data_IF_407371463351
#
_entry.id   IF_407371463351
#
_cell.length_a   1.000
_cell.length_b   1.000
_cell.length_c   1.000
_cell.angle_alpha   90.00
_cell.angle_beta   90.00
_cell.angle_gamma   90.00
#
_symmetry.space_group_name_H-M   'P 1'
#
loop_
_entity.id
_entity.type
_entity.pdbx_description
1 polymer ?
#
# COMPACT_ATOMS: atom_id res chain seq x y z
N UNK A 1 -16.77 16.62 1.16
CA UNK A 1 -16.24 14.88 1.57
C UNK A 1 -15.30 14.49 0.39
N UNK A 2 -14.16 13.76 0.56
CA UNK A 2 -13.47 13.27 -0.58
C UNK A 2 -13.49 11.93 -0.68
N UNK A 3 -14.19 11.17 -1.82
CA UNK A 3 -14.75 9.94 -2.27
C UNK A 3 -12.99 9.47 -2.95
N UNK A 4 -13.00 8.27 -2.77
CA UNK A 4 -11.82 7.78 -3.63
C UNK A 4 -12.30 7.55 -5.00
N UNK A 5 -11.02 8.19 -5.73
CA UNK A 5 -11.52 8.57 -7.33
C UNK A 5 -10.10 7.33 -7.69
N UNK A 6 -9.27 6.88 -6.85
CA UNK A 6 -7.83 5.95 -7.65
C UNK A 6 -8.11 5.26 -6.14
N UNK A 7 -7.08 3.68 -6.89
CA UNK A 7 -7.15 2.81 -5.76
C UNK A 7 -5.92 2.24 -6.24
N UNK A 8 -4.73 1.89 -5.39
CA UNK A 8 -3.69 1.39 -5.24
C UNK A 8 -3.78 -0.20 -4.51
N UNK A 9 -3.42 -0.78 -5.05
CA UNK A 9 -3.85 -2.12 -4.00
C UNK A 9 -2.18 -3.16 -4.21
N UNK A 10 -1.77 -3.30 -2.96
CA UNK A 10 -0.50 -3.97 -3.04
C UNK A 10 -0.84 -5.58 -2.64
N UNK A 11 -0.55 -6.22 -3.32
CA UNK A 11 -0.94 -7.61 -2.51
C UNK A 11 0.39 -8.31 -2.33
N UNK A 12 0.51 -9.22 -1.39
CA UNK A 12 1.98 -9.44 -1.00
C UNK A 12 1.72 -11.17 -0.27
N UNK A 13 2.68 -11.76 -0.61
CA UNK A 13 2.73 -13.56 0.83
C UNK A 13 4.53 -12.92 1.26
N UNK A 14 4.14 -13.68 2.25
CA UNK A 14 5.21 -13.42 3.29
C UNK A 14 5.90 -14.93 3.62
N UNK A 15 7.35 -14.80 4.06
CA UNK A 15 7.50 -16.41 4.52
C UNK A 15 7.10 -16.19 6.10
N UNK A 16 6.64 -17.45 6.55
CA UNK A 16 6.31 -17.12 8.05
C UNK A 16 7.69 -16.37 8.97
N UNK A 17 8.98 -16.65 8.87
CA UNK A 17 9.27 -16.30 9.98
C UNK A 17 9.91 -14.70 9.65
N UNK A 18 9.54 -14.22 8.38
CA UNK A 18 9.23 -12.70 8.45
C UNK A 18 8.14 -12.00 8.36
N UNK A 19 6.87 -12.56 8.94
CA UNK A 19 5.69 -12.08 8.93
C UNK A 19 5.75 -11.16 10.06
N UNK A 20 6.12 -11.45 10.76
CA UNK A 20 5.80 -10.20 12.37
C UNK A 20 6.79 -9.12 12.04
N UNK A 21 7.53 -9.67 11.78
CA UNK A 21 8.22 -7.83 11.65
C UNK A 21 8.16 -7.22 10.21
N UNK A 22 7.63 -8.18 9.44
CA UNK A 22 7.29 -7.02 7.92
C UNK A 22 6.12 -6.54 8.71
N UNK A 23 4.80 -6.99 9.48
CA UNK A 23 3.43 -6.38 9.72
C UNK A 23 3.66 -5.34 10.49
N UNK A 24 4.74 -5.48 11.61
CA UNK A 24 5.47 -4.38 13.20
C UNK A 24 5.39 -2.91 12.04
N UNK A 25 6.70 -3.11 10.74
CA UNK A 25 6.98 -2.02 9.81
C UNK A 25 6.06 -1.67 9.60
N UNK A 26 4.91 -2.11 8.75
CA UNK A 26 3.69 -1.64 8.14
C UNK A 26 2.80 -0.82 9.27
N UNK A 27 2.67 -1.42 10.52
CA UNK A 27 1.74 -0.32 11.24
C UNK A 27 2.61 0.21 12.44
N UNK A 28 3.76 0.24 12.11
CA UNK A 28 4.76 1.09 13.24
C UNK A 28 5.05 2.58 12.37
N UNK A 29 4.83 2.59 11.25
CA UNK A 29 4.94 4.06 10.41
C UNK A 29 4.85 3.89 9.27
N UNK A 30 4.77 2.80 8.70
CA UNK A 30 4.70 2.74 7.16
C UNK A 30 3.59 3.28 6.19
N UNK A 31 2.83 2.13 6.68
CA UNK A 31 1.08 3.02 6.40
C UNK A 31 0.99 4.34 6.43
N UNK A 32 1.42 5.11 7.49
CA UNK A 32 0.76 5.75 7.71
C UNK A 32 1.84 6.87 7.46
N UNK A 33 2.96 6.73 6.98
CA UNK A 33 3.67 8.05 5.74
C UNK A 33 3.29 7.91 4.64
N UNK A 34 2.74 6.85 4.05
CA UNK A 34 1.82 6.59 3.12
C UNK A 34 0.87 7.53 3.03
N UNK A 35 -0.18 7.56 3.98
CA UNK A 35 -0.92 7.79 4.32
C UNK A 35 -0.74 9.55 4.36
N UNK A 36 0.47 9.91 4.74
CA UNK A 36 0.35 11.44 4.98
C UNK A 36 0.57 12.30 3.48
N UNK A 37 0.77 11.27 2.48
CA UNK A 37 0.88 12.11 1.24
C UNK A 37 -0.14 12.57 0.77
N UNK A 38 -0.46 13.84 0.31
CA UNK A 38 -1.41 14.46 -0.50
C UNK A 38 -2.24 13.31 -1.25
N UNK A 39 -3.78 13.69 -1.03
CA UNK A 39 -4.54 12.68 -1.61
C UNK A 39 -4.52 11.41 -0.91
N UNK A 40 -4.10 11.12 -0.59
CA UNK A 40 -4.65 9.60 0.46
C UNK A 40 -5.32 9.94 1.23
N UNK A 41 -6.39 8.61 1.52
CA UNK A 41 -7.63 8.66 2.60
C UNK A 41 -7.48 8.02 3.28
N UNK A 42 -7.61 6.61 2.80
CA UNK A 42 -7.68 5.59 3.81
C UNK A 42 -7.18 4.42 3.29
N UNK A 43 -6.27 3.46 4.11
CA UNK A 43 -6.15 1.87 3.60
C UNK A 43 -5.93 0.68 4.58
N UNK A 44 -6.91 -0.22 4.04
CA UNK A 44 -7.23 -1.30 4.80
C UNK A 44 -6.38 -2.87 4.52
N UNK A 45 -6.06 -3.64 5.70
CA UNK A 45 -5.05 -4.84 4.93
C UNK A 45 -5.84 -5.99 5.39
N UNK A 46 -6.42 -5.84 4.19
CA UNK A 46 -7.01 -7.86 4.26
C UNK A 46 -6.25 -8.95 4.15
N UNK A 47 -6.57 -10.30 5.23
CA UNK A 47 -5.49 -11.32 5.26
C UNK A 47 -6.93 -12.16 4.47
N UNK A 48 -5.75 -12.32 3.63
CA UNK A 48 -6.36 -13.28 2.29
C UNK A 48 -5.76 -15.04 2.82
N UNK A 49 -4.96 -15.48 3.24
CA UNK A 49 -4.41 -16.16 3.53
C UNK A 49 -3.67 -16.61 4.70
N UNK A 50 -3.33 -17.83 4.94
CA UNK A 50 -1.98 -17.77 6.43
C UNK A 50 -0.75 -16.97 6.21
N UNK A 51 -0.24 -16.70 5.43
CA UNK A 51 0.90 -15.67 5.20
C UNK A 51 0.63 -14.24 3.95
N UNK A 52 -0.72 -14.25 3.27
CA UNK A 52 -1.05 -13.26 2.21
C UNK A 52 -1.85 -12.46 2.35
N UNK A 53 -1.60 -11.18 2.27
CA UNK A 53 -2.24 -10.00 2.16
C UNK A 53 -2.47 -9.15 1.35
N UNK A 54 -3.17 -8.19 1.44
CA UNK A 54 -3.52 -7.31 0.15
C UNK A 54 -3.80 -5.76 1.13
N UNK A 55 -2.88 -4.78 0.69
CA UNK A 55 -3.42 -3.39 1.00
C UNK A 55 -4.22 -2.76 -0.06
N UNK A 56 -5.48 -1.73 0.36
CA UNK A 56 -6.06 -1.33 -0.11
C UNK A 56 -5.84 -0.04 -0.11
N UNK A 57 -5.01 1.19 -1.20
CA UNK A 57 -5.23 2.09 -0.66
C UNK A 57 -6.04 3.35 -1.38
N UNK A 58 -6.93 3.90 -0.57
CA UNK A 58 -8.14 4.38 -1.64
C UNK A 58 -7.08 6.22 -1.36
N UNK A 59 -7.17 6.31 -2.91
CA UNK A 59 -6.88 7.79 -3.36
C UNK A 59 -7.96 8.18 -3.95
N UNK A 60 -7.83 9.98 -3.70
CA UNK A 60 -8.23 11.09 -3.99
C UNK A 60 -8.80 10.97 -5.43
N UNK A 61 -7.31 10.73 -6.43
CA UNK A 61 -7.60 10.59 -7.64
C UNK A 61 -6.07 10.50 -8.13
N UNK A 62 -5.91 9.80 -9.93
CA UNK A 62 -4.83 9.48 -10.58
C UNK A 62 -3.92 10.60 -9.96
N UNK A 63 -3.91 11.51 -9.95
CA UNK A 63 -3.04 12.95 -9.79
C UNK A 63 -2.27 12.74 -9.10
N UNK A 64 -3.04 12.67 -7.49
CA UNK A 64 -2.48 12.39 -6.29
C UNK A 64 -1.72 11.03 -6.29
N UNK A 65 -2.00 9.81 -6.75
CA UNK A 65 -1.02 8.91 -7.11
C UNK A 65 0.24 9.40 -8.05
N UNK A 66 0.31 9.99 -9.32
CA UNK A 66 0.97 9.83 -9.67
C UNK A 66 2.33 10.49 -9.35
N UNK A 67 1.59 12.10 -8.23
CA UNK A 67 2.92 12.84 -7.13
C UNK A 67 3.19 11.97 -6.54
N UNK A 68 2.86 11.06 -5.79
CA UNK A 68 3.33 10.05 -4.49
C UNK A 68 4.10 9.35 -5.80
N UNK A 69 3.94 8.44 -6.83
CA UNK A 69 4.98 7.57 -7.69
C UNK A 69 6.28 8.49 -8.35
N UNK A 70 5.90 9.67 -7.95
CA UNK A 70 7.35 10.50 -8.46
C UNK A 70 7.90 11.46 -7.85
N UNK A 71 7.68 10.71 -6.29
CA UNK A 71 8.43 11.32 -5.07
C UNK A 71 9.97 9.77 -4.89
N UNK A 72 10.61 10.67 -5.99
CA UNK A 72 11.84 9.47 -5.60
C UNK A 72 12.32 9.37 -4.36
N UNK A 73 12.49 10.65 -3.28
CA UNK A 73 13.22 10.72 -2.25
C UNK A 73 12.20 9.45 -1.61
N UNK A 74 11.47 9.41 -1.47
CA UNK A 74 10.30 8.60 -0.81
C UNK A 74 10.25 7.21 -1.48
N UNK A 75 10.27 7.04 -2.80
CA UNK A 75 10.50 5.62 -2.56
C UNK A 75 11.69 4.68 -2.65
N UNK A 76 12.70 5.93 -2.43
CA UNK A 76 14.61 5.66 -2.06
C UNK A 76 14.26 4.75 -0.94
N UNK A 77 13.81 5.69 0.13
CA UNK A 77 13.71 5.41 1.39
C UNK A 77 12.66 4.17 1.95
N UNK A 78 11.74 4.03 1.47
CA UNK A 78 10.64 2.97 1.34
C UNK A 78 12.07 1.58 0.55
N UNK A 79 12.54 1.61 -0.16
CA UNK A 79 13.11 0.80 -1.23
C UNK A 79 14.43 0.16 -0.19
N UNK A 80 14.76 1.16 0.71
CA UNK A 80 15.66 0.66 1.49
C UNK A 80 14.91 0.13 3.55
N UNK A 81 13.98 0.81 3.53
CA UNK A 81 13.52 -0.26 4.87
C UNK A 81 13.04 -1.11 4.11
N UNK A 82 11.99 -1.84 3.00
CA UNK A 82 12.06 -3.16 2.68
C UNK A 82 13.23 -4.12 2.18
N UNK A 83 14.14 -3.73 2.38
CA UNK A 83 15.52 -4.68 1.86
C UNK A 83 15.37 -6.13 2.63
N UNK A 84 15.31 -5.75 4.07
CA UNK A 84 15.20 -6.67 4.98
C UNK A 84 13.92 -7.70 4.91
N UNK A 85 13.13 -7.60 3.65
CA UNK A 85 11.67 -8.02 3.86
C UNK A 85 12.34 -9.00 2.22
N UNK A 86 12.88 -8.24 1.74
CA UNK A 86 12.39 -8.47 0.29
C UNK A 86 12.84 -9.52 -0.11
N UNK A 87 13.74 -10.53 -0.06
CA UNK A 87 14.13 -11.25 -0.30
C UNK A 87 13.43 -12.46 0.52
N UNK A 88 12.33 -11.97 1.26
CA UNK A 88 11.45 -13.32 1.92
C UNK A 88 9.88 -13.18 1.82
N UNK A 89 9.37 -12.20 0.68
CA UNK A 89 8.11 -11.81 0.02
C UNK A 89 8.22 -11.77 -1.43
N UNK A 90 6.60 -11.87 -2.14
CA UNK A 90 6.36 -11.83 -3.02
C UNK A 90 5.21 -10.71 -3.05
N UNK A 91 5.36 -9.36 -4.15
CA UNK A 91 4.67 -8.21 -4.50
C UNK A 91 4.33 -8.27 -5.79
N UNK A 92 2.93 -7.85 -5.22
CA UNK A 92 2.12 -7.81 -6.63
C UNK A 92 1.50 -6.08 -6.66
N UNK A 93 1.48 -5.58 -7.41
CA UNK A 93 0.84 -4.31 -7.08
C UNK A 93 0.13 -3.53 -8.43
N UNK A 94 -1.10 -3.25 -7.76
CA UNK A 94 -2.01 -2.70 -8.88
C UNK A 94 -2.63 -1.73 -8.70
N UNK A 95 -3.11 -0.73 -9.93
CA UNK A 95 -3.68 0.37 -9.53
C UNK A 95 -4.34 0.70 -10.76
N UNK A 96 -6.01 1.97 -10.46
CA UNK A 96 -6.71 1.83 -11.04
C UNK A 96 -7.30 2.43 -10.74
N UNK A 97 -8.35 3.65 -11.94
CA UNK A 97 -8.93 4.70 -11.46
C UNK A 97 -10.60 3.95 -11.19
N UNK A 98 -11.29 4.65 -10.16
CA UNK A 98 -12.81 4.03 -10.13
C UNK A 98 -13.19 4.59 -11.10
N UNK A 99 -14.30 3.46 -11.79
CA UNK A 99 -15.20 3.68 -13.04
C UNK A 99 -16.21 3.71 -12.89
N UNK A 100 -16.60 2.73 -11.94
CA UNK A 100 -18.22 2.74 -11.07
C UNK A 100 -18.30 2.51 -9.71
N UNK A 101 -18.83 3.48 -9.19
CA UNK A 101 -19.51 2.87 -7.72
C UNK A 101 -20.47 2.51 -7.79
N UNK A 102 -21.20 1.13 -6.47
CA UNK A 102 -22.24 1.04 -6.45
C UNK A 102 -22.39 0.68 -4.39
N UNK A 103 -24.01 1.03 -4.34
CA UNK A 103 -24.19 0.82 -3.14
C UNK A 103 -25.37 -0.46 -2.62
N UNK A 104 -25.05 -0.84 -1.82
CA UNK A 104 -26.62 -2.28 -1.91
C UNK A 104 -27.87 -1.04 -1.21
#
# INVERSE_FOLDING_TARGET
MNEAGYFLVVRFSVEPQAEAELLRWLDGGHVKEVLAQKGFLWCKRLRLGAHEFSMLYAIESRAAFEAYEGNQALKDKFARERAAFEKHMRIERFCGEVEAAYAA
#
